data_IF_928588412641
#
_entry.id   IF_928588412641
#
_cell.length_a   1.000
_cell.length_b   1.000
_cell.length_c   1.000
_cell.angle_alpha   90.00
_cell.angle_beta   90.00
_cell.angle_gamma   90.00
#
_symmetry.space_group_name_H-M   'P 1'
#
loop_
_entity.id
_entity.type
_entity.pdbx_description
1 polymer ?
#
# COMPACT_ATOMS: atom_id res chain seq x y z
N UNK A 1 -56.29 7.02 71.33
CA UNK A 1 -55.81 7.56 70.33
C UNK A 1 -54.58 7.62 70.28
N UNK A 2 -54.39 6.65 69.27
CA UNK A 2 -52.74 6.24 68.22
C UNK A 2 -52.73 7.01 67.52
N UNK A 3 -51.78 8.04 67.37
CA UNK A 3 -51.34 8.88 65.72
C UNK A 3 -50.75 8.13 65.28
N UNK A 4 -50.75 7.41 63.97
CA UNK A 4 -49.88 6.84 63.08
C UNK A 4 -49.23 8.20 62.36
N UNK A 5 -47.60 8.19 62.28
CA UNK A 5 -46.87 8.56 61.79
C UNK A 5 -46.58 7.89 60.23
N UNK A 6 -46.83 8.59 59.14
CA UNK A 6 -46.31 7.98 57.71
C UNK A 6 -44.80 8.66 57.23
N UNK A 7 -43.92 7.54 57.20
CA UNK A 7 -42.83 8.15 56.70
C UNK A 7 -42.61 7.69 54.92
N UNK A 8 -42.52 8.48 54.27
CA UNK A 8 -42.73 8.87 53.18
C UNK A 8 -41.35 8.64 52.38
N UNK A 9 -40.93 7.62 51.76
CA UNK A 9 -39.52 7.41 51.35
C UNK A 9 -39.41 8.14 49.96
N UNK A 10 -38.54 8.96 49.46
CA UNK A 10 -38.21 9.86 48.42
C UNK A 10 -37.19 8.78 47.88
N UNK A 11 -37.56 8.17 46.65
CA UNK A 11 -36.64 8.19 45.83
C UNK A 11 -36.10 8.68 45.07
N UNK A 12 -34.36 8.99 45.47
CA UNK A 12 -33.75 9.83 44.33
C UNK A 12 -33.44 8.87 43.16
N UNK A 13 -33.85 8.95 41.62
CA UNK A 13 -32.98 8.45 40.48
C UNK A 13 -32.26 8.93 40.19
N UNK A 14 -30.76 8.40 40.47
CA UNK A 14 -29.88 9.20 40.16
C UNK A 14 -29.59 8.82 38.29
N UNK A 15 -29.79 9.87 37.82
CA UNK A 15 -29.22 10.00 36.40
C UNK A 15 -28.03 10.06 36.36
N UNK A 16 -27.34 8.78 35.92
CA UNK A 16 -25.86 8.37 35.31
C UNK A 16 -25.36 8.89 34.38
N UNK A 17 -24.29 9.84 34.93
CA UNK A 17 -24.42 10.20 33.01
C UNK A 17 -23.32 9.42 31.97
N UNK A 18 -23.96 8.96 31.32
CA UNK A 18 -23.81 8.59 29.69
C UNK A 18 -22.51 8.91 28.93
N UNK A 19 -21.02 8.59 29.30
CA UNK A 19 -19.89 8.67 29.13
C UNK A 19 -20.26 8.87 27.75
N UNK A 20 -20.73 9.21 26.51
CA UNK A 20 -20.58 8.92 24.99
C UNK A 20 -19.02 8.93 24.99
N UNK A 21 -18.19 7.73 24.65
CA UNK A 21 -17.36 7.69 24.23
C UNK A 21 -16.64 7.61 22.52
N UNK A 22 -16.16 9.03 22.60
CA UNK A 22 -15.21 9.28 21.79
C UNK A 22 -14.76 8.56 20.51
N UNK A 23 -15.58 7.83 19.87
CA UNK A 23 -15.01 7.02 18.95
C UNK A 23 -13.21 7.46 18.13
N UNK A 24 -12.53 7.25 18.52
CA UNK A 24 -11.23 7.57 17.70
C UNK A 24 -11.66 8.07 16.40
N UNK A 25 -11.35 8.43 15.24
CA UNK A 25 -11.36 8.39 14.08
C UNK A 25 -11.17 7.06 13.23
N UNK A 26 -12.16 7.43 12.65
CA UNK A 26 -11.57 5.55 12.19
C UNK A 26 -10.84 6.10 11.46
N UNK A 27 -9.87 5.40 11.23
CA UNK A 27 -8.48 5.09 9.84
C UNK A 27 -9.29 5.64 8.95
N UNK A 28 -9.25 6.31 7.19
CA UNK A 28 -9.64 5.94 6.06
C UNK A 28 -9.49 4.41 5.47
N UNK A 29 -10.90 3.89 4.84
CA UNK A 29 -10.72 2.72 4.21
C UNK A 29 -9.38 2.89 3.20
N UNK A 30 -8.22 2.09 3.34
CA UNK A 30 -7.27 1.96 2.58
C UNK A 30 -7.62 2.12 1.07
N UNK A 31 -8.67 1.31 0.91
CA UNK A 31 -9.22 1.48 -0.90
C UNK A 31 -10.02 2.58 -1.35
N UNK A 32 -10.47 3.48 -0.29
CA UNK A 32 -10.91 4.94 -0.86
C UNK A 32 -9.95 5.91 -0.57
N UNK A 33 -8.52 5.57 -0.41
CA UNK A 33 -7.39 6.03 -0.29
C UNK A 33 -6.73 6.16 -1.60
N UNK A 34 -6.79 4.72 -2.12
CA UNK A 34 -6.15 4.55 -3.42
C UNK A 34 -7.09 5.07 -4.49
N UNK A 35 -8.33 4.74 -4.57
CA UNK A 35 -9.17 5.36 -5.43
C UNK A 35 -8.91 6.93 -5.73
N UNK A 36 -8.96 7.19 -4.97
CA UNK A 36 -8.92 8.76 -4.96
C UNK A 36 -7.37 9.54 -5.07
N UNK A 37 -6.39 8.82 -4.94
CA UNK A 37 -4.95 9.14 -4.85
C UNK A 37 -4.28 8.42 -6.27
N UNK A 38 -4.47 7.68 -7.27
CA UNK A 38 -4.52 6.90 -7.93
C UNK A 38 -4.57 7.59 -9.72
N UNK A 39 -5.55 8.33 -9.76
CA UNK A 39 -5.97 9.72 -10.81
C UNK A 39 -5.19 10.72 -10.91
N UNK A 40 -4.50 11.29 -9.52
CA UNK A 40 -3.53 11.98 -9.24
C UNK A 40 -1.84 11.72 -9.40
N UNK A 41 -1.76 10.14 -9.18
CA UNK A 41 -0.70 9.44 -9.55
C UNK A 41 -0.34 9.56 -11.13
N UNK A 42 1.18 9.92 -10.92
CA UNK A 42 2.40 9.66 -12.30
C UNK A 42 3.08 8.03 -12.47
N UNK A 43 3.92 9.00 -13.49
CA UNK A 43 5.34 8.14 -13.31
C UNK A 43 6.31 8.02 -12.60
N UNK A 44 6.70 7.43 -11.80
CA UNK A 44 7.94 7.72 -10.50
C UNK A 44 7.07 7.95 -9.67
N UNK A 45 5.81 7.95 -9.29
CA UNK A 45 5.13 7.78 -7.62
C UNK A 45 5.55 6.20 -7.81
N UNK A 46 5.22 5.47 -6.32
CA UNK A 46 5.40 4.41 -5.66
C UNK A 46 4.23 3.67 -5.07
N UNK A 47 3.72 2.89 -5.09
CA UNK A 47 2.44 2.14 -4.34
C UNK A 47 3.48 0.21 -3.76
N UNK A 48 4.04 0.46 -2.40
CA UNK A 48 4.40 -0.56 -2.13
C UNK A 48 3.15 -1.09 -1.13
N UNK A 49 3.51 -3.04 -1.22
CA UNK A 49 2.42 -3.59 -0.41
C UNK A 49 3.44 -4.36 0.53
N UNK A 50 3.52 -4.26 1.88
CA UNK A 50 4.36 -4.47 2.59
C UNK A 50 3.87 -5.20 3.68
N UNK A 51 4.77 -6.49 4.35
CA UNK A 51 4.52 -6.85 5.40
C UNK A 51 4.33 -6.08 6.99
N UNK A 52 3.81 -6.46 7.84
CA UNK A 52 3.67 -5.89 9.53
C UNK A 52 4.99 -5.33 10.40
N UNK A 53 6.17 -5.62 9.61
CA UNK A 53 7.35 -4.92 9.97
C UNK A 53 7.77 -4.21 9.22
N UNK A 54 7.40 -3.80 8.08
CA UNK A 54 8.12 -2.29 7.27
C UNK A 54 8.19 -1.49 8.36
N UNK A 55 9.22 -0.64 8.10
CA UNK A 55 9.30 0.23 9.37
C UNK A 55 8.21 1.60 8.49
N UNK A 56 8.00 2.15 9.45
CA UNK A 56 6.92 3.76 9.64
C UNK A 56 8.24 5.08 8.80
N UNK A 57 8.18 5.18 7.80
CA UNK A 57 8.95 6.22 7.27
C UNK A 57 8.56 7.57 7.22
N UNK A 58 9.25 8.92 8.03
CA UNK A 58 8.91 10.48 7.78
C UNK A 58 9.41 10.76 7.25
N UNK A 59 9.50 10.57 6.07
CA UNK A 59 9.93 11.90 4.37
C UNK A 59 8.35 12.08 3.63
N UNK A 60 8.43 13.64 3.98
CA UNK A 60 7.20 14.35 3.53
C UNK A 60 6.24 13.65 2.36
N UNK A 61 6.67 12.52 1.33
CA UNK A 61 6.38 12.28 0.29
C UNK A 61 6.00 10.75 0.71
N UNK A 62 6.05 10.25 1.40
CA UNK A 62 5.81 8.82 2.11
C UNK A 62 4.79 9.13 2.92
N UNK A 63 3.51 8.03 2.60
CA UNK A 63 2.03 7.91 3.29
C UNK A 63 2.03 6.26 3.97
N UNK A 64 1.66 5.83 4.95
CA UNK A 64 1.39 4.71 5.05
C UNK A 64 0.18 4.47 5.83
N UNK A 65 -0.44 2.94 5.26
CA UNK A 65 -1.79 2.73 5.43
C UNK A 65 -1.67 1.23 6.21
N UNK A 66 -2.50 0.99 7.26
CA UNK A 66 -2.39 -0.36 7.14
C UNK A 66 -4.15 -1.02 6.78
N UNK A 67 -3.64 -2.58 6.10
CA UNK A 67 -4.89 -2.57 5.54
C UNK A 67 -5.88 -3.82 5.98
N UNK A 68 -4.95 -4.22 7.26
CA UNK A 68 -5.83 -5.49 7.93
C UNK A 68 -6.05 -6.50 7.07
N UNK A 69 -4.95 -6.74 5.91
CA UNK A 69 -5.45 -7.80 5.08
C UNK A 69 -4.37 -8.54 4.91
N UNK A 70 -4.78 -10.19 3.99
CA UNK A 70 -3.18 -10.40 3.77
C UNK A 70 -2.52 -9.72 2.52
N UNK A 71 -1.46 -9.93 2.54
CA UNK A 71 -0.69 -9.44 1.63
C UNK A 71 -0.92 -9.57 -0.05
N UNK A 72 -0.82 -10.81 -0.60
CA UNK A 72 -1.94 -11.18 -1.78
C UNK A 72 -3.02 -10.39 -1.90
N UNK A 73 -3.98 -10.29 -0.91
CA UNK A 73 -4.94 -9.86 -0.95
C UNK A 73 -5.23 -7.98 -1.57
N UNK A 74 -4.53 -7.84 -0.73
CA UNK A 74 -3.98 -6.23 -1.03
C UNK A 74 -3.10 -6.09 -2.41
N UNK A 75 -2.35 -6.85 -3.00
CA UNK A 75 -1.70 -6.67 -4.41
C UNK A 75 -2.84 -7.02 -5.22
N UNK A 76 -3.18 -7.77 -5.23
CA UNK A 76 -4.54 -8.19 -5.97
C UNK A 76 -5.44 -6.92 -6.39
N UNK A 77 -5.89 -6.55 -5.29
CA UNK A 77 -6.87 -5.26 -5.71
C UNK A 77 -6.22 -4.24 -5.98
N UNK A 78 -4.78 -3.99 -5.81
CA UNK A 78 -4.00 -2.77 -6.17
C UNK A 78 -3.55 -2.59 -7.67
N UNK A 79 -3.49 -4.37 -8.06
CA UNK A 79 -3.07 -4.48 -9.31
C UNK A 79 -4.40 -4.38 -10.38
N UNK A 80 -5.51 -5.28 -9.89
CA UNK A 80 -6.89 -4.62 -10.68
C UNK A 80 -6.91 -3.08 -10.69
N UNK A 81 -7.19 -2.68 -9.61
CA UNK A 81 -6.89 -0.97 -10.57
C UNK A 81 -6.02 -0.39 -11.36
N UNK A 82 -4.48 -0.76 -11.50
CA UNK A 82 -4.07 -0.48 -12.12
C UNK A 82 -4.13 -1.02 -13.65
N UNK A 83 -4.70 -2.06 -13.39
CA UNK A 83 -5.07 -2.44 -15.05
C UNK A 83 -6.49 -1.60 -15.82
N UNK A 84 -7.14 -1.32 -14.79
CA UNK A 84 -8.04 -0.44 -15.57
C UNK A 84 -7.66 0.67 -15.55
N UNK A 85 -6.52 1.24 -15.57
CA UNK A 85 -6.09 2.79 -15.18
C UNK A 85 -5.61 3.18 -16.66
N UNK A 86 -6.14 3.85 -17.47
CA UNK A 86 -5.78 4.47 -18.90
C UNK A 86 -4.00 5.08 -18.78
N UNK A 87 -3.41 5.68 -17.59
CA UNK A 87 -2.52 6.58 -17.81
C UNK A 87 -1.27 5.64 -16.92
N UNK A 88 -1.49 4.50 -16.47
CA UNK A 88 -0.89 4.18 -15.02
C UNK A 88 -0.14 2.27 -16.14
N UNK A 89 1.09 2.22 -15.46
CA UNK A 89 1.09 0.81 -15.98
C UNK A 89 2.24 0.23 -14.52
N UNK A 90 1.96 -0.67 -13.68
CA UNK A 90 3.36 -0.80 -12.96
C UNK A 90 4.62 -1.57 -13.59
N UNK A 91 5.38 -1.38 -12.74
CA UNK A 91 6.75 -1.78 -12.97
C UNK A 91 6.94 -2.55 -11.92
N UNK A 92 6.90 -3.71 -11.65
CA UNK A 92 7.10 -4.88 -10.41
C UNK A 92 8.47 -5.17 -10.18
N UNK A 93 8.52 -4.90 -8.48
CA UNK A 93 9.85 -5.27 -8.06
C UNK A 93 10.21 -5.99 -6.80
N UNK A 94 10.47 -7.22 -6.73
CA UNK A 94 10.53 -8.16 -5.39
C UNK A 94 11.94 -7.88 -4.98
N UNK A 95 12.04 -8.05 -3.61
CA UNK A 95 13.27 -8.48 -3.15
C UNK A 95 13.86 -9.86 -3.51
N UNK A 96 15.08 -10.01 -3.65
CA UNK A 96 15.66 -11.15 -4.09
C UNK A 96 16.09 -11.94 -2.91
N UNK A 97 15.97 -11.39 -2.47
CA UNK A 97 16.45 -12.58 -0.57
C UNK A 97 15.41 -13.23 -0.73
N UNK A 98 13.80 -13.04 -1.08
CA UNK A 98 12.92 -13.69 -1.35
C UNK A 98 13.04 -14.97 -1.18
N UNK A 99 13.27 -15.08 -2.48
CA UNK A 99 13.30 -16.47 -2.84
C UNK A 99 14.58 -17.66 -2.22
N UNK A 100 15.51 -16.84 -1.65
CA UNK A 100 16.74 -17.65 -0.84
C UNK A 100 16.37 -17.75 0.75
N UNK A 101 14.99 -17.37 1.58
CA UNK A 101 14.36 -17.59 2.29
C UNK A 101 13.69 -19.00 2.72
N UNK A 102 14.26 -20.13 3.26
CA UNK A 102 14.24 -21.64 3.40
C UNK A 102 12.74 -21.64 4.65
N UNK A 103 12.10 -22.58 4.14
CA UNK A 103 10.62 -22.43 5.21
C UNK A 103 11.38 -22.82 6.48
N UNK A 104 12.10 -23.23 7.11
CA UNK A 104 12.38 -23.65 8.47
C UNK A 104 12.49 -22.26 9.08
N UNK A 105 13.28 -21.69 8.36
CA UNK A 105 13.73 -19.66 9.27
C UNK A 105 12.59 -19.38 9.34
N UNK A 106 11.00 -19.24 8.63
CA UNK A 106 10.08 -18.97 7.66
C UNK A 106 8.82 -19.04 7.69
N UNK A 107 8.32 -20.04 8.58
CA UNK A 107 7.32 -20.42 8.24
C UNK A 107 5.81 -19.84 7.55
N UNK A 108 5.78 -20.82 5.98
CA UNK A 108 4.59 -20.47 5.45
C UNK A 108 4.90 -19.74 4.23
N UNK A 109 6.45 -19.21 4.00
CA UNK A 109 7.47 -19.05 2.69
C UNK A 109 7.10 -19.29 1.80
N UNK A 110 7.23 -20.92 1.46
CA UNK A 110 6.99 -21.84 0.24
C UNK A 110 5.54 -21.42 -0.17
N UNK A 111 4.36 -20.99 0.44
CA UNK A 111 3.00 -21.01 0.26
C UNK A 111 2.73 -19.37 0.18
N UNK A 112 3.12 -18.66 0.55
CA UNK A 112 3.41 -17.29 0.03
C UNK A 112 4.03 -16.68 -1.03
N UNK A 113 5.56 -17.91 -1.43
CA UNK A 113 5.57 -16.93 -2.47
C UNK A 113 5.27 -18.42 -3.67
N UNK A 114 4.18 -19.17 -3.56
CA UNK A 114 3.10 -19.74 -4.43
C UNK A 114 2.19 -18.95 -4.80
N UNK A 115 1.42 -18.33 -3.91
CA UNK A 115 0.34 -17.35 -4.31
C UNK A 115 0.57 -16.51 -4.78
N UNK A 116 1.71 -15.69 -4.26
CA UNK A 116 2.46 -14.26 -4.83
C UNK A 116 2.92 -14.88 -6.40
N UNK A 117 3.23 -15.57 -6.71
CA UNK A 117 3.47 -16.08 -8.29
C UNK A 117 2.27 -15.97 -9.03
N UNK A 118 0.93 -16.85 -8.40
CA UNK A 118 0.03 -16.91 -8.96
C UNK A 118 -0.73 -15.14 -9.24
N UNK A 119 -0.63 -14.62 -8.70
CA UNK A 119 -0.94 -13.12 -8.80
C UNK A 119 -0.26 -12.39 -9.80
N UNK A 120 0.86 -12.67 -10.16
CA UNK A 120 2.35 -11.64 -10.51
C UNK A 120 2.51 -12.40 -12.30
N UNK A 121 1.59 -14.06 -12.44
CA UNK A 121 2.42 -14.62 -13.20
C UNK A 121 1.80 -13.78 -14.66
N UNK A 122 0.89 -13.12 -14.89
CA UNK A 122 0.66 -12.48 -16.19
C UNK A 122 1.39 -10.96 -16.14
N UNK A 123 2.80 -10.41 -15.09
CA UNK A 123 3.41 -9.40 -15.45
C UNK A 123 4.96 -9.76 -15.48
N UNK A 124 5.32 -8.79 -16.07
CA UNK A 124 7.13 -8.74 -15.80
C UNK A 124 7.38 -8.73 -14.78
N UNK A 125 8.24 -9.49 -13.61
CA UNK A 125 8.65 -8.75 -12.12
C UNK A 125 10.52 -8.18 -12.55
N UNK A 126 11.03 -7.21 -11.25
CA UNK A 126 12.36 -7.70 -11.81
C UNK A 126 12.81 -7.91 -9.99
N UNK A 127 13.86 -8.76 -10.17
CA UNK A 127 14.28 -9.04 -8.65
C UNK A 127 15.72 -8.08 -8.15
N UNK A 128 15.29 -7.20 -6.89
CA UNK A 128 16.14 -6.72 -6.40
C UNK A 128 16.93 -6.65 -5.36
N UNK A 129 18.19 -6.35 -4.59
CA UNK A 129 18.40 -6.40 -3.67
C UNK A 129 17.72 -5.66 -2.67
N UNK A 130 17.15 -5.95 -1.53
CA UNK A 130 16.54 -5.47 -0.69
C UNK A 130 16.73 -4.47 -0.07
N UNK A 131 18.26 -4.11 0.06
CA UNK A 131 18.80 -2.44 0.57
C UNK A 131 18.71 -1.30 -0.86
N UNK A 132 18.80 -2.18 -1.96
CA UNK A 132 18.72 -1.14 -2.93
C UNK A 132 17.18 -0.94 -3.36
N UNK A 133 16.46 -1.71 -2.67
CA UNK A 133 15.21 -1.22 -3.04
C UNK A 133 14.66 -0.41 -2.35
N UNK A 134 14.95 -0.19 -0.89
CA UNK A 134 14.99 0.73 0.43
C UNK A 134 15.21 2.02 -0.43
N UNK A 135 16.84 2.08 -0.26
CA UNK A 135 17.57 3.47 -1.22
C UNK A 135 16.50 3.69 -2.17
N UNK A 136 16.04 3.10 -3.11
CA UNK A 136 15.49 3.58 -4.15
C UNK A 136 14.00 4.36 -3.75
N UNK A 137 13.32 3.60 -2.68
CA UNK A 137 12.15 4.16 -2.23
C UNK A 137 12.55 5.58 -0.97
N UNK A 138 13.45 5.84 -0.59
CA UNK A 138 13.69 6.83 0.07
C UNK A 138 14.23 7.67 -0.57
N UNK A 139 14.87 7.82 -1.73
CA UNK A 139 15.21 8.52 -2.79
C UNK A 139 13.24 9.22 -3.30
N UNK A 140 12.63 8.03 -4.20
CA UNK A 140 11.52 8.91 -4.37
C UNK A 140 10.59 9.24 -3.22
N UNK A 141 10.42 8.87 -1.65
CA UNK A 141 9.48 9.90 -0.54
C UNK A 141 10.24 11.03 -0.66
N UNK A 142 11.34 12.08 -1.02
CA UNK A 142 11.53 13.26 -0.58
C UNK A 142 11.05 13.89 -1.51
N UNK A 143 11.07 13.59 -2.83
CA UNK A 143 10.39 14.33 -4.21
C UNK A 143 8.98 14.07 -4.78
N UNK A 144 8.48 12.59 -4.46
CA UNK A 144 7.57 12.26 -4.98
C UNK A 144 6.35 11.48 -4.05
N UNK A 145 5.48 10.99 -4.67
CA UNK A 145 4.26 10.16 -3.63
C UNK A 145 4.69 8.66 -3.77
N UNK A 146 4.71 8.05 -2.34
CA UNK A 146 5.21 6.82 -1.56
C UNK A 146 3.59 6.35 -0.88
N UNK A 147 2.98 5.59 -1.42
CA UNK A 147 1.63 5.21 -0.62
C UNK A 147 1.92 3.72 -0.37
N UNK A 148 2.37 3.72 1.06
CA UNK A 148 3.09 1.92 1.59
C UNK A 148 1.65 1.99 2.34
N UNK A 149 1.13 0.40 1.67
CA UNK A 149 -0.06 -0.42 2.52
C UNK A 149 0.19 -1.62 3.10
N UNK A 150 0.58 -1.25 4.63
CA UNK A 150 0.75 -2.39 5.02
C UNK A 150 -0.22 -3.52 5.40
N UNK A 151 0.71 -4.49 5.18
CA UNK A 151 -0.60 -5.85 5.21
C UNK A 151 -0.20 -6.54 6.50
N UNK A 152 -1.13 -7.52 6.75
CA UNK A 152 -1.30 -8.36 8.13
C UNK A 152 -0.06 -9.38 8.30
N UNK A 153 0.66 -9.74 7.41
CA UNK A 153 1.74 -10.83 7.20
C UNK A 153 3.05 -10.70 7.80
N UNK A 154 3.74 -11.07 8.30
CA UNK A 154 5.06 -11.21 9.51
C UNK A 154 6.07 -12.60 8.44
N UNK A 155 6.40 -12.39 6.99
CA UNK A 155 7.35 -12.58 6.10
C UNK A 155 8.73 -12.54 5.88
N UNK A 156 9.15 -12.53 6.19
CA UNK A 156 10.44 -11.36 5.88
C UNK A 156 10.73 -11.56 4.21
N UNK A 157 10.97 -10.64 3.40
CA UNK A 157 11.48 -10.03 2.18
C UNK A 157 10.48 -10.31 1.38
N UNK A 158 9.27 -9.92 1.95
CA UNK A 158 7.73 -10.30 1.28
C UNK A 158 7.34 -8.95 0.76
N UNK A 159 8.19 -7.62 0.75
CA UNK A 159 7.56 -6.45 0.58
C UNK A 159 7.20 -6.87 -1.36
N UNK A 160 6.68 -6.12 -2.26
CA UNK A 160 6.27 -6.15 -3.61
C UNK A 160 6.16 -4.28 -3.67
N UNK A 161 7.14 -4.17 -4.53
CA UNK A 161 7.59 -2.07 -4.81
C UNK A 161 6.46 -2.29 -6.12
N UNK A 162 6.05 -1.60 -6.17
CA UNK A 162 5.44 -0.82 -8.07
C UNK A 162 5.50 0.43 -7.89
N UNK A 163 6.56 0.56 -8.32
CA UNK A 163 6.98 2.20 -9.44
C UNK A 163 5.73 2.32 -10.78
N UNK A 164 4.96 3.28 -10.77
CA UNK A 164 4.26 3.54 -11.65
C UNK A 164 4.86 3.96 -12.69
N UNK A 165 4.17 3.86 -13.98
CA UNK A 165 5.25 4.26 -15.31
C UNK A 165 3.56 4.52 -16.28
N UNK A 166 4.00 5.14 -17.44
CA UNK A 166 3.06 5.46 -18.20
C UNK A 166 2.36 4.30 -18.80
N UNK A 167 1.18 4.39 -19.60
CA UNK A 167 0.66 3.17 -19.82
C UNK A 167 0.62 3.64 -21.48
N UNK A 168 0.54 4.77 -21.81
CA UNK A 168 0.21 5.33 -23.12
C UNK A 168 1.39 5.43 -23.84
N UNK A 169 2.72 5.58 -23.16
CA UNK A 169 4.25 5.53 -24.01
C UNK A 169 4.91 4.22 -23.39
N UNK A 170 5.45 3.92 -24.65
CA UNK A 170 6.22 2.80 -24.27
C UNK A 170 7.60 3.34 -24.57
N UNK A 171 8.50 2.29 -23.79
CA UNK A 171 10.56 2.84 -23.79
C UNK A 171 10.71 2.25 -25.16
N UNK A 172 10.30 1.50 -26.24
CA UNK A 172 10.49 1.82 -27.38
C UNK A 172 10.17 3.00 -28.40
N UNK A 173 8.98 3.48 -27.93
CA UNK A 173 8.52 4.94 -28.30
C UNK A 173 9.02 6.30 -27.52
N UNK A 174 10.11 5.74 -26.29
CA UNK A 174 11.07 6.82 -26.17
C UNK A 174 11.97 6.91 -26.49
N UNK A 175 12.63 5.19 -26.82
CA UNK A 175 13.70 5.39 -27.62
C UNK A 175 13.86 5.54 -28.84
N UNK A 176 12.61 5.68 -29.58
CA UNK A 176 12.80 6.37 -31.08
C UNK A 176 12.62 7.85 -30.86
N UNK A 177 12.23 8.63 -29.85
CA UNK A 177 11.80 9.63 -29.46
C UNK A 177 13.40 10.10 -29.60
N UNK A 178 14.08 9.50 -28.71
CA UNK A 178 15.45 10.66 -28.31
C UNK A 178 16.24 9.93 -29.40
N UNK A 179 16.03 8.58 -30.47
CA UNK A 179 16.92 9.19 -31.30
C UNK A 179 16.81 10.09 -32.23
N UNK A 180 15.65 10.16 -32.60
CA UNK A 180 15.30 11.59 -33.21
C UNK A 180 15.83 12.75 -32.90
N UNK A 181 15.32 12.89 -31.65
CA UNK A 181 16.11 14.13 -30.97
C UNK A 181 17.65 14.61 -31.52
N UNK A 182 18.55 13.10 -30.71
CA UNK A 182 19.74 13.43 -31.22
C UNK A 182 20.37 13.67 -32.25
N UNK A 183 20.08 13.22 -33.52
CA UNK A 183 19.67 13.51 -35.10
C UNK A 183 19.29 14.88 -35.31
N UNK A 184 18.49 15.65 -34.80
CA UNK A 184 17.99 16.94 -34.86
C UNK A 184 16.51 16.61 -35.74
N UNK A 185 16.05 15.45 -35.84
CA UNK A 185 14.86 15.32 -36.56
C UNK A 185 14.16 15.37 -35.97
N UNK A 186 12.90 16.46 -35.92
CA UNK A 186 11.76 16.57 -35.17
C UNK A 186 10.41 15.45 -36.17
N UNK A 187 9.42 15.23 -35.47
CA UNK A 187 8.26 14.63 -36.36
C UNK A 187 7.70 15.43 -37.16
N UNK A 188 7.61 14.75 -38.23
CA UNK A 188 6.97 15.64 -39.54
C UNK A 188 5.29 15.75 -38.87
N UNK A 189 4.87 17.04 -39.52
CA UNK A 189 3.63 17.39 -38.82
C UNK A 189 2.27 16.98 -39.56
#
# INVERSE_FOLDING_TARGET
>A
MRRLVAVGVLLVAGLAPVCAQAQAPAHPDWRTVLDDELPLMGHRNWILIVDSAYPLQASPGVETIETDLPQVEVLRHVLGELDRSVHLRPDIFLDKELAFVPEEDASGISAYRRELQGVLGGYATESVPHEQMISRVDEAGRTMHVLILKSRIAVPYSSVFIRLNCRYWSDDAEKRMRARMAKGEPADH
#
